data_IF_217160318956
#
_entry.id   IF_217160318956
#
_cell.length_a   1.000
_cell.length_b   1.000
_cell.length_c   1.000
_cell.angle_alpha   90.00
_cell.angle_beta   90.00
_cell.angle_gamma   90.00
#
_symmetry.space_group_name_H-M   'P 1'
#
loop_
_entity.id
_entity.type
_entity.pdbx_description
1 polymer ?
#
# COMPACT_ATOMS: atom_id res chain seq x y z
N UNK A 1 -7.15 18.38 -7.39
CA UNK A 1 -8.13 17.76 -5.66
C UNK A 1 -6.63 17.59 -4.76
N UNK A 2 -6.92 17.54 -3.73
CA UNK A 2 -6.02 17.38 -2.23
C UNK A 2 -5.37 16.49 -2.45
N UNK A 3 -4.40 16.31 -2.99
CA UNK A 3 -2.70 15.19 -3.04
C UNK A 3 -2.38 15.53 -1.26
N UNK A 4 -3.32 14.40 -0.47
CA UNK A 4 -3.04 14.01 0.54
C UNK A 4 -1.71 12.86 0.99
N UNK A 5 -0.62 13.12 0.97
CA UNK A 5 0.05 12.06 1.25
C UNK A 5 -0.17 11.40 2.55
N UNK A 6 0.09 9.92 2.26
CA UNK A 6 -0.76 8.82 3.44
C UNK A 6 -0.11 8.96 4.46
N UNK A 7 -0.26 8.49 6.02
CA UNK A 7 0.67 8.16 6.93
C UNK A 7 0.76 6.86 6.70
N UNK A 8 1.69 6.24 7.41
CA UNK A 8 2.14 4.57 7.58
C UNK A 8 0.73 4.22 8.12
N UNK A 9 0.07 4.83 8.98
CA UNK A 9 -0.80 4.18 10.01
C UNK A 9 -2.04 4.16 9.41
N UNK A 10 -1.91 5.13 8.22
CA UNK A 10 -3.51 5.23 7.65
C UNK A 10 -3.34 4.07 6.61
N UNK A 11 -2.33 3.53 6.13
CA UNK A 11 -2.17 2.58 5.03
C UNK A 11 -2.06 1.79 5.89
N UNK A 12 -1.85 1.19 7.17
CA UNK A 12 -2.07 0.21 8.35
C UNK A 12 -3.49 -0.35 8.25
N UNK A 13 -4.18 0.67 8.87
CA UNK A 13 -5.45 0.93 9.41
C UNK A 13 -6.19 -0.08 7.65
N UNK A 14 -6.35 0.56 6.61
CA UNK A 14 -6.52 0.41 5.26
C UNK A 14 -6.33 -0.82 4.91
N UNK A 15 -5.08 -1.94 5.62
CA UNK A 15 -4.82 -2.95 5.34
C UNK A 15 -5.47 -3.85 6.31
N UNK A 16 -5.57 -3.02 7.56
CA UNK A 16 -6.56 -4.10 8.31
C UNK A 16 -8.21 -4.27 8.01
N UNK A 17 -8.24 -3.14 7.65
CA UNK A 17 -9.75 -3.51 6.92
C UNK A 17 -9.93 -4.13 5.99
N UNK A 18 -9.10 -4.24 5.00
CA UNK A 18 -9.63 -4.79 3.58
C UNK A 18 -9.32 -6.11 3.47
N UNK A 19 -7.71 -6.88 4.58
CA UNK A 19 -6.92 -8.04 4.64
C UNK A 19 -7.30 -8.49 5.82
N UNK A 20 -7.95 -9.17 6.63
CA UNK A 20 -7.98 -10.05 7.87
C UNK A 20 -7.37 -10.97 8.22
N UNK A 21 -6.51 -11.66 6.91
CA UNK A 21 -5.74 -13.03 7.28
C UNK A 21 -4.11 -12.84 8.00
N UNK A 22 -3.94 -13.05 8.87
CA UNK A 22 -2.48 -13.06 9.78
C UNK A 22 -1.49 -13.26 8.74
N UNK A 23 -1.37 -14.27 7.46
CA UNK A 23 -0.48 -14.53 6.52
C UNK A 23 -0.39 -13.26 5.48
N UNK A 24 -1.44 -12.45 5.12
CA UNK A 24 -1.47 -11.36 4.02
C UNK A 24 -1.27 -10.37 4.69
N UNK A 25 -1.16 -9.73 5.93
CA UNK A 25 -0.40 -8.74 7.20
C UNK A 25 0.93 -8.90 6.98
N UNK A 26 1.65 -10.62 7.34
CA UNK A 26 2.81 -11.04 7.71
C UNK A 26 3.80 -10.47 6.36
N UNK A 27 3.02 -11.00 4.78
CA UNK A 27 3.11 -10.83 4.02
C UNK A 27 3.44 -8.62 3.29
N UNK A 28 2.58 -8.00 3.84
CA UNK A 28 2.74 -6.74 3.58
C UNK A 28 3.63 -6.36 4.76
N UNK A 29 3.68 -6.80 5.98
CA UNK A 29 5.15 -5.96 6.42
C UNK A 29 6.34 -6.66 5.94
N UNK A 30 6.65 -7.79 5.79
CA UNK A 30 7.50 -8.17 4.80
C UNK A 30 7.67 -7.50 3.40
N UNK A 31 6.72 -6.91 2.55
CA UNK A 31 7.19 -6.39 1.29
C UNK A 31 7.87 -4.86 1.81
N UNK A 32 6.79 -4.25 2.79
CA UNK A 32 7.22 -3.25 3.59
C UNK A 32 8.43 -2.80 3.54
N UNK A 33 9.08 -3.92 4.57
CA UNK A 33 10.76 -3.68 5.20
C UNK A 33 11.31 -3.94 3.67
N UNK A 34 11.27 -4.64 2.77
CA UNK A 34 11.90 -4.59 1.47
C UNK A 34 11.81 -3.26 0.54
N UNK A 35 10.84 -2.64 0.37
CA UNK A 35 10.81 -1.87 -0.14
C UNK A 35 11.37 -0.35 0.98
N UNK A 36 11.38 -0.55 1.75
CA UNK A 36 12.17 0.30 2.89
C UNK A 36 13.56 0.43 2.53
N UNK A 37 14.20 -0.67 1.92
CA UNK A 37 15.36 -1.38 2.12
C UNK A 37 16.13 -0.71 0.33
N UNK A 38 15.04 -0.98 -0.11
CA UNK A 38 15.93 -0.43 -1.25
C UNK A 38 15.39 1.12 -1.94
N UNK A 39 14.51 1.90 -1.01
CA UNK A 39 14.48 3.13 -0.75
C UNK A 39 15.96 3.84 0.08
N UNK A 40 16.23 2.93 0.55
CA UNK A 40 17.39 3.84 1.33
C UNK A 40 18.98 3.19 0.38
N UNK A 41 18.57 2.42 -0.15
CA UNK A 41 19.62 1.87 -1.41
C UNK A 41 19.60 2.56 -2.44
N UNK A 42 18.72 3.44 -3.20
CA UNK A 42 18.77 3.94 -3.89
C UNK A 42 18.74 5.77 -3.42
N UNK A 43 18.56 6.24 -2.27
CA UNK A 43 18.60 7.46 -2.06
C UNK A 43 17.26 7.93 -2.06
N UNK A 44 16.19 7.24 -1.81
CA UNK A 44 14.45 7.77 -2.27
C UNK A 44 14.05 7.82 -1.11
N UNK A 45 12.48 7.89 -0.72
CA UNK A 45 12.22 8.32 0.30
C UNK A 45 11.18 6.99 1.21
N UNK A 46 12.01 6.92 2.15
CA UNK A 46 11.19 5.34 2.89
C UNK A 46 10.26 5.25 3.29
N UNK A 47 9.58 6.40 3.85
CA UNK A 47 8.04 6.79 3.93
C UNK A 47 7.12 5.93 2.82
N UNK A 48 7.48 6.76 1.95
CA UNK A 48 6.38 6.90 0.60
C UNK A 48 6.84 5.13 0.27
N UNK A 49 8.03 4.56 -0.39
CA UNK A 49 8.08 3.27 -0.56
C UNK A 49 7.48 2.32 0.22
N UNK A 50 7.66 2.36 1.94
CA UNK A 50 6.71 1.67 2.95
C UNK A 50 5.60 1.42 2.81
N UNK A 51 5.22 2.61 2.32
CA UNK A 51 3.53 2.62 2.73
C UNK A 51 3.29 1.98 1.23
N UNK A 52 3.95 2.04 0.02
CA UNK A 52 3.47 1.64 -0.97
C UNK A 52 3.67 0.09 -1.09
N UNK A 53 4.41 -0.35 -0.11
CA UNK A 53 5.18 -1.77 -0.28
C UNK A 53 3.63 -2.26 0.86
N UNK A 54 3.23 -1.35 1.99
CA UNK A 54 2.33 -1.67 2.59
C UNK A 54 0.98 -2.50 2.04
N UNK A 55 0.63 -1.27 1.20
CA UNK A 55 -0.88 -1.67 0.46
C UNK A 55 -0.71 -1.75 -1.12
N UNK A 56 0.41 -2.66 -1.24
CA UNK A 56 0.30 -3.35 -2.57
C UNK A 56 -0.51 -4.24 -3.17
N UNK A 57 -1.29 -4.81 -2.15
CA UNK A 57 -1.78 -6.69 -2.43
C UNK A 57 -2.95 -6.02 -1.32
N UNK A 58 -3.50 -4.94 -1.44
CA UNK A 58 -5.13 -4.23 -0.87
C UNK A 58 -6.24 -4.85 -1.22
N UNK A 59 -5.99 -5.60 -2.29
CA UNK A 59 -7.39 -5.79 -2.85
C UNK A 59 -7.63 -7.71 -2.96
N UNK A 60 -6.43 -8.27 -2.67
CA UNK A 60 -6.21 -9.73 -2.74
C UNK A 60 -7.50 -10.72 -1.68
N UNK A 61 -7.77 -10.33 -1.07
CA UNK A 61 -8.34 -11.11 0.19
C UNK A 61 -9.88 -11.17 -0.16
N UNK A 62 -10.25 -10.23 -1.01
CA UNK A 62 -11.53 -9.81 -1.22
C UNK A 62 -12.05 -9.41 -2.66
N UNK A 63 -11.20 -9.34 -3.13
CA UNK A 63 -11.25 -9.67 -4.58
C UNK A 63 -10.00 -9.93 -5.55
N UNK A 64 -10.04 -11.23 -5.36
CA UNK A 64 -8.96 -12.07 -5.67
C UNK A 64 -9.01 -12.04 -7.67
N UNK A 65 -10.23 -11.85 -8.37
CA UNK A 65 -10.26 -11.84 -9.88
C UNK A 65 -9.96 -10.85 -10.34
N UNK A 66 -9.90 -9.56 -9.51
CA UNK A 66 -9.58 -8.33 -10.07
C UNK A 66 -8.56 -7.36 -9.12
N UNK A 67 -7.71 -8.53 -8.94
CA UNK A 67 -6.39 -8.04 -8.06
C UNK A 67 -5.83 -7.11 -9.28
N UNK A 68 -4.84 -5.99 -8.48
CA UNK A 68 -4.65 -5.02 -9.27
C UNK A 68 -5.86 -3.63 -9.54
N UNK A 69 -6.50 -3.86 -10.04
CA UNK A 69 -7.75 -2.73 -10.64
C UNK A 69 -8.27 -2.17 -9.56
N UNK A 70 -9.21 -3.39 -8.01
CA UNK A 70 -9.62 -2.42 -7.06
C UNK A 70 -9.20 -2.05 -5.88
N UNK A 71 -7.27 -2.24 -6.53
CA UNK A 71 -6.56 -1.50 -5.40
C UNK A 71 -6.36 0.10 -5.73
N UNK A 72 -6.56 0.29 -7.02
CA UNK A 72 -6.78 2.04 -7.59
C UNK A 72 -7.88 2.47 -7.16
N UNK A 73 -9.08 2.22 -7.71
CA UNK A 73 -10.42 2.55 -7.13
C UNK A 73 -10.52 2.66 -5.50
N UNK A 74 -9.71 1.68 -4.91
CA UNK A 74 -10.08 2.21 -3.19
C UNK A 74 -8.85 3.27 -2.53
N UNK A 75 -7.70 3.56 -3.30
CA UNK A 75 -6.76 4.22 -3.25
C UNK A 75 -7.32 5.95 -3.66
N UNK A 76 -7.88 5.96 -4.82
CA UNK A 76 -8.78 7.35 -5.42
C UNK A 76 -9.32 7.76 -4.29
N UNK A 77 -10.57 6.81 -3.86
CA UNK A 77 -11.67 7.23 -2.89
C UNK A 77 -11.21 7.44 -1.87
N UNK A 78 -10.08 7.06 -1.51
CA UNK A 78 -9.36 7.31 0.29
C UNK A 78 -8.40 8.85 -0.12
N UNK A 79 -8.56 9.16 -1.71
CA UNK A 79 -7.63 10.72 -2.01
C UNK A 79 -6.33 10.58 -1.71
N UNK A 80 -5.67 9.38 -2.12
CA UNK A 80 -4.00 9.53 -2.04
C UNK A 80 -3.59 9.98 -3.62
N UNK A 81 -2.12 10.51 -3.76
CA UNK A 81 -1.98 10.68 -4.53
C UNK A 81 -1.55 9.81 -5.59
N UNK A 82 -1.86 10.78 -6.96
CA UNK A 82 -1.35 9.75 -8.35
C UNK A 82 -0.34 8.69 -8.44
N UNK A 83 0.85 9.16 -7.88
CA UNK A 83 2.05 9.03 -8.00
C UNK A 83 2.41 7.14 -6.77
N UNK A 84 1.61 7.12 -5.88
CA UNK A 84 1.24 6.34 -4.76
C UNK A 84 0.40 5.24 -5.55
N UNK A 85 -0.99 5.71 -6.30
CA UNK A 85 -1.45 4.66 -6.55
C UNK A 85 -0.63 4.02 -8.05
N UNK A 86 -0.13 5.09 -8.79
CA UNK A 86 0.40 3.97 -9.99
C UNK A 86 1.92 3.35 -9.52
N UNK A 87 2.54 3.36 -8.39
CA UNK A 87 3.49 2.79 -8.13
C UNK A 87 2.65 1.19 -7.10
N UNK A 88 1.55 0.93 -7.38
CA UNK A 88 0.68 -0.36 -6.48
C UNK A 88 0.51 -0.92 -8.18
#
# INVERSE_FOLDING_TARGET
>A
MKDKIPTRDEALKLLHEYNKSDSLHKHAYAVEGVMRYFARKNQENEDKWGIIGLIHDLDYEKYPDQHCTKTKEILEEHGWPEDYIRAV
#
